data_IF_742651401882
#
_entry.id   IF_742651401882
#
_cell.length_a   1.000
_cell.length_b   1.000
_cell.length_c   1.000
_cell.angle_alpha   90.00
_cell.angle_beta   90.00
_cell.angle_gamma   90.00
#
_symmetry.space_group_name_H-M   'P 1'
#
loop_
_entity.id
_entity.type
_entity.pdbx_description
1 polymer ?
#
# COMPACT_ATOMS: atom_id res chain seq x y z
N UNK A 1 -18.53 14.77 11.43
CA UNK A 1 -17.66 13.22 11.33
C UNK A 1 -18.18 12.90 9.89
N UNK A 2 -17.45 12.95 8.80
CA UNK A 2 -17.37 12.68 7.42
C UNK A 2 -17.36 10.67 7.45
N UNK A 3 -17.79 10.21 7.00
CA UNK A 3 -17.96 8.52 6.71
C UNK A 3 -16.95 7.78 6.75
N UNK A 4 -15.70 8.22 6.48
CA UNK A 4 -14.23 7.88 6.60
C UNK A 4 -13.84 7.74 8.37
N UNK A 5 -14.66 8.24 9.17
CA UNK A 5 -13.78 8.52 10.64
C UNK A 5 -14.77 7.09 11.09
N UNK A 6 -15.77 6.77 10.55
CA UNK A 6 -16.37 5.20 10.85
C UNK A 6 -15.17 4.07 10.89
N UNK A 7 -13.98 4.16 9.76
CA UNK A 7 -13.72 3.15 9.62
C UNK A 7 -12.14 2.65 10.41
N UNK A 8 -11.98 1.59 10.52
CA UNK A 8 -10.78 1.16 11.23
C UNK A 8 -9.72 0.74 10.23
N UNK A 9 -8.30 1.08 10.32
CA UNK A 9 -7.26 0.47 8.83
C UNK A 9 -6.27 -0.06 9.64
N UNK A 10 -6.18 -1.98 9.44
CA UNK A 10 -5.34 -2.30 9.45
C UNK A 10 -3.95 -2.54 8.31
N UNK A 11 -2.72 -2.03 8.29
CA UNK A 11 -1.70 -1.60 7.52
C UNK A 11 -0.63 -3.01 7.56
N UNK A 12 -0.59 -3.88 6.61
CA UNK A 12 0.27 -5.12 6.80
C UNK A 12 1.19 -4.64 6.20
N UNK A 13 2.10 -4.90 6.52
CA UNK A 13 3.60 -3.95 5.69
C UNK A 13 5.00 -4.26 6.60
N UNK A 14 5.78 -4.32 5.53
CA UNK A 14 7.03 -4.84 6.04
C UNK A 14 8.04 -3.49 7.00
N UNK A 15 7.83 -2.47 6.71
CA UNK A 15 8.59 -1.66 7.57
C UNK A 15 7.95 -0.54 8.21
N UNK A 16 8.24 0.19 9.10
CA UNK A 16 7.89 1.89 9.18
C UNK A 16 7.53 2.90 8.07
N UNK A 17 8.06 2.68 7.10
CA UNK A 17 8.80 3.69 5.75
C UNK A 17 7.23 3.50 5.09
N UNK A 18 6.84 2.06 4.74
CA UNK A 18 5.19 1.57 4.42
C UNK A 18 4.34 1.99 5.25
N UNK A 19 4.55 1.96 6.20
CA UNK A 19 3.17 2.20 7.64
C UNK A 19 3.43 4.03 7.83
N UNK A 20 3.82 4.93 7.46
CA UNK A 20 3.89 6.41 7.71
C UNK A 20 3.61 6.58 6.17
N UNK A 21 4.23 5.78 4.95
CA UNK A 21 3.27 6.48 3.36
C UNK A 21 1.87 5.92 3.66
N UNK A 22 1.55 4.97 3.84
CA UNK A 22 -0.14 4.65 3.63
C UNK A 22 -0.95 5.64 4.33
N UNK A 23 -0.46 6.05 6.11
CA UNK A 23 -1.02 6.86 7.37
C UNK A 23 -0.90 8.20 6.51
N UNK A 24 0.23 8.60 5.95
CA UNK A 24 0.09 10.11 5.54
C UNK A 24 -0.85 10.17 4.01
N UNK A 25 -0.84 9.17 3.08
CA UNK A 25 -1.80 9.05 2.51
C UNK A 25 -3.64 9.36 2.76
N UNK A 26 -3.33 8.08 4.24
CA UNK A 26 -4.92 8.05 4.26
C UNK A 26 -5.48 9.47 5.45
N UNK A 27 -4.61 9.55 6.11
CA UNK A 27 -4.64 10.82 6.82
C UNK A 27 -5.21 12.04 5.99
N UNK A 28 -4.60 12.53 4.50
CA UNK A 28 -4.81 13.25 3.97
C UNK A 28 -6.18 13.20 2.95
N UNK A 29 -6.93 11.88 3.17
CA UNK A 29 -8.35 11.54 2.68
C UNK A 29 -9.08 11.72 3.51
N UNK A 30 -9.34 11.92 4.82
CA UNK A 30 -9.86 12.42 5.68
C UNK A 30 -10.01 10.78 7.37
N UNK A 31 -9.33 10.00 7.33
CA UNK A 31 -9.09 8.82 8.06
C UNK A 31 -7.92 9.54 9.37
N UNK A 32 -9.11 9.02 10.51
CA UNK A 32 -8.44 9.04 12.03
C UNK A 32 -7.55 8.47 11.72
N UNK A 33 -5.99 8.83 12.33
CA UNK A 33 -5.10 8.36 12.54
C UNK A 33 -4.58 7.59 14.23
N UNK A 34 -5.81 7.71 15.26
CA UNK A 34 -5.68 6.41 16.10
C UNK A 34 -6.82 5.19 15.40
N UNK A 35 -7.18 5.26 14.57
CA UNK A 35 -8.11 3.94 14.02
C UNK A 35 -7.19 2.96 12.92
N UNK A 36 -5.86 3.82 12.41
CA UNK A 36 -5.00 3.09 12.03
C UNK A 36 -3.89 2.40 12.66
N UNK A 37 -4.38 1.17 12.56
CA UNK A 37 -2.82 0.03 13.40
C UNK A 37 -1.85 -0.58 12.22
N UNK A 38 -0.82 -0.30 12.43
CA UNK A 38 0.18 -1.00 11.87
C UNK A 38 1.03 -2.67 12.40
N UNK A 39 0.69 -3.22 11.46
CA UNK A 39 1.23 -4.98 11.54
C UNK A 39 2.82 -4.90 10.11
N UNK A 40 4.05 -4.72 11.18
CA UNK A 40 5.06 -4.18 10.89
C UNK A 40 5.91 -5.35 11.40
N UNK A 41 6.80 -5.84 9.73
CA UNK A 41 8.04 -6.87 10.41
C UNK A 41 8.37 -6.74 11.95
N UNK A 42 8.78 -7.75 12.48
CA UNK A 42 9.26 -7.42 13.62
C UNK A 42 11.26 -7.50 13.04
N UNK A 43 12.05 -6.18 13.58
CA UNK A 43 12.94 -5.84 13.30
C UNK A 43 14.30 -7.08 13.95
N UNK A 44 14.84 -7.21 12.57
CA UNK A 44 15.98 -8.66 13.07
C UNK A 44 15.51 -9.86 12.99
N UNK A 45 13.96 -10.22 12.05
CA UNK A 45 13.63 -11.56 11.85
C UNK A 45 13.34 -11.53 10.45
N UNK A 46 14.15 -12.34 9.34
CA UNK A 46 13.64 -12.48 8.40
C UNK A 46 14.02 -11.37 7.56
N UNK A 47 13.20 -10.92 6.30
CA UNK A 47 12.86 -10.53 5.41
C UNK A 47 11.71 -9.94 5.77
N UNK A 48 11.29 -8.39 5.37
CA UNK A 48 10.19 -7.73 5.95
C UNK A 48 9.28 -8.31 4.63
N UNK A 49 9.61 -7.92 3.16
CA UNK A 49 8.40 -9.04 2.67
C UNK A 49 8.29 -10.63 2.50
N UNK A 50 8.89 -11.46 3.26
CA UNK A 50 8.92 -12.78 4.06
C UNK A 50 7.53 -12.76 4.74
N UNK A 51 7.79 -11.69 5.85
CA UNK A 51 6.89 -11.34 6.93
C UNK A 51 5.45 -11.25 6.31
N UNK A 52 5.48 -10.35 4.68
CA UNK A 52 4.15 -9.96 4.67
C UNK A 52 3.55 -10.87 4.81
N UNK A 53 4.30 -11.82 3.27
CA UNK A 53 3.99 -12.97 2.39
C UNK A 53 3.50 -13.91 3.36
N UNK A 54 3.83 -14.03 4.47
CA UNK A 54 3.81 -15.10 5.41
C UNK A 54 2.51 -14.96 6.18
N UNK A 55 1.68 -13.66 5.94
CA UNK A 55 0.78 -13.51 7.05
C UNK A 55 -0.04 -12.90 6.32
N UNK A 56 0.04 -13.10 5.03
CA UNK A 56 -0.96 -12.14 3.97
C UNK A 56 -2.43 -12.82 4.08
N UNK A 57 -2.65 -14.26 4.12
CA UNK A 57 -3.55 -15.52 4.14
C UNK A 57 -4.52 -14.74 5.61
N UNK A 58 -3.50 -15.05 6.66
CA UNK A 58 -4.12 -15.03 8.06
C UNK A 58 -4.86 -13.70 7.95
N UNK A 59 -3.92 -12.49 7.19
CA UNK A 59 -4.88 -10.98 7.78
C UNK A 59 -5.94 -11.25 6.87
N UNK A 60 -6.09 -11.88 5.50
CA UNK A 60 -7.16 -11.74 4.95
C UNK A 60 -8.31 -12.42 5.49
N UNK A 61 -7.76 -13.40 6.05
CA UNK A 61 -8.95 -14.60 6.79
C UNK A 61 -9.63 -13.83 7.81
N UNK A 62 -8.82 -12.98 8.95
CA UNK A 62 -8.85 -12.18 9.42
C UNK A 62 -10.16 -11.28 9.22
N UNK A 63 -10.08 -10.58 8.20
CA UNK A 63 -10.50 -9.10 7.48
C UNK A 63 -11.76 -9.78 7.36
N UNK A 64 -12.12 -11.20 6.54
CA UNK A 64 -13.23 -11.34 6.30
C UNK A 64 -13.99 -12.22 7.11
N UNK A 65 -13.71 -12.57 8.50
CA UNK A 65 -15.04 -12.70 9.62
C UNK A 65 -14.97 -11.37 10.29
N UNK A 66 -14.88 -10.11 9.81
CA UNK A 66 -15.23 -9.23 10.53
C UNK A 66 -15.56 -8.12 9.24
N UNK A 67 -15.40 -8.14 7.70
CA UNK A 67 -15.91 -7.53 6.52
C UNK A 67 -17.14 -7.08 6.66
N UNK A 68 -18.18 -7.22 7.39
CA UNK A 68 -19.57 -7.00 8.05
C UNK A 68 -19.34 -5.64 8.80
N UNK A 69 -18.48 -5.09 9.34
CA UNK A 69 -18.01 -3.72 9.97
C UNK A 69 -17.34 -2.80 9.23
N UNK A 70 -17.59 -1.70 9.84
CA UNK A 70 -16.16 -0.57 9.38
C UNK A 70 -14.51 -1.07 9.15
N UNK A 71 -14.32 -1.74 8.41
CA UNK A 71 -12.85 -2.39 8.34
C UNK A 71 -12.15 -2.01 7.17
N UNK A 72 -11.13 -1.81 7.10
CA UNK A 72 -9.97 -1.76 5.39
C UNK A 72 -8.58 -2.57 6.01
N UNK A 73 -8.33 -3.20 5.01
CA UNK A 73 -7.06 -4.13 5.06
C UNK A 73 -6.63 -3.45 4.36
N UNK A 74 -4.82 -2.64 4.32
CA UNK A 74 -3.76 -2.21 3.59
C UNK A 74 -2.88 -3.20 4.00
N UNK A 75 -2.23 -3.93 2.28
CA UNK A 75 -0.89 -4.45 2.25
C UNK A 75 -0.41 -3.82 1.57
N UNK A 76 1.43 -3.50 1.97
CA UNK A 76 2.03 -3.09 1.17
C UNK A 76 3.47 -4.24 1.19
N UNK A 77 3.89 -4.02 0.19
CA UNK A 77 5.34 -4.95 0.12
C UNK A 77 5.63 -4.93 -1.08
N UNK A 78 7.29 -4.84 -1.32
CA UNK A 78 7.64 -4.91 -2.52
C UNK A 78 7.87 -5.74 -3.12
N UNK A 79 8.28 -5.37 -4.04
CA UNK A 79 8.55 -6.37 -5.44
C UNK A 79 9.57 -7.04 -5.62
N UNK A 80 10.81 -6.12 -4.87
CA UNK A 80 12.32 -6.39 -5.42
C UNK A 80 13.04 -6.58 -6.75
N UNK A 81 12.96 -7.71 -7.45
CA UNK A 81 13.31 -8.05 -8.21
C UNK A 81 12.43 -8.51 -8.79
N UNK A 82 11.05 -8.58 -8.61
CA UNK A 82 9.90 -9.41 -9.40
C UNK A 82 8.79 -8.77 -9.98
N UNK A 83 7.84 -8.70 -11.07
CA UNK A 83 7.09 -7.27 -11.13
C UNK A 83 5.70 -7.72 -10.16
N UNK A 84 5.19 -6.69 -10.04
CA UNK A 84 4.00 -6.19 -9.58
C UNK A 84 2.89 -7.80 -9.85
N UNK A 85 2.37 -8.23 -10.89
CA UNK A 85 1.99 -9.53 -11.55
C UNK A 85 2.31 -10.75 -10.72
N UNK A 86 4.13 -10.95 -10.57
CA UNK A 86 4.52 -12.07 -10.01
C UNK A 86 4.46 -12.10 -8.29
N UNK A 87 4.73 -10.30 -7.78
CA UNK A 87 4.59 -10.39 -6.19
C UNK A 87 2.60 -10.65 -5.84
N UNK A 88 2.17 -10.25 -6.45
CA UNK A 88 0.55 -9.70 -6.51
C UNK A 88 0.35 -11.82 -6.55
N UNK A 89 0.45 -12.38 -7.25
CA UNK A 89 0.32 -13.74 -7.52
C UNK A 89 0.49 -14.64 -6.27
N UNK A 90 2.33 -14.06 -5.90
CA UNK A 90 2.47 -14.95 -4.87
C UNK A 90 1.74 -14.79 -3.34
N UNK A 91 0.79 -13.39 -3.20
CA UNK A 91 0.49 -13.03 -2.28
C UNK A 91 -0.95 -14.08 -2.26
N UNK A 92 -1.66 -13.88 -3.62
CA UNK A 92 -3.25 -14.25 -3.71
C UNK A 92 -3.01 -16.34 -3.54
N UNK A 93 -1.84 -16.87 -3.99
CA UNK A 93 -1.85 -17.98 -3.97
C UNK A 93 -1.80 -18.52 -2.69
N UNK A 94 -1.45 -17.87 -1.75
CA UNK A 94 -1.66 -18.17 -0.25
C UNK A 94 -3.12 -18.67 0.19
N UNK A 95 -4.08 -17.95 -0.74
CA UNK A 95 -5.32 -17.98 -0.35
C UNK A 95 -6.07 -19.28 -0.39
N UNK A 96 -7.17 -19.60 0.04
CA UNK A 96 -7.98 -20.87 0.24
C UNK A 96 -9.14 -20.24 -0.99
N UNK A 97 -9.46 -18.78 -1.10
CA UNK A 97 -10.23 -18.18 -1.78
C UNK A 97 -9.91 -17.01 -2.41
N UNK A 98 -10.42 -16.86 -3.60
CA UNK A 98 -9.83 -15.48 -4.44
C UNK A 98 -10.42 -14.63 -3.65
N UNK A 99 -9.91 -13.61 -4.05
CA UNK A 99 -9.82 -12.39 -3.49
C UNK A 99 -11.25 -11.55 -4.53
N UNK A 100 -11.88 -10.80 -3.76
CA UNK A 100 -13.46 -10.28 -4.17
C UNK A 100 -13.34 -8.72 -4.48
N UNK A 101 -14.12 -8.29 -5.25
CA UNK A 101 -14.13 -7.16 -5.97
C UNK A 101 -14.86 -6.06 -4.75
N UNK A 102 -15.33 -6.98 -3.91
CA UNK A 102 -15.82 -6.08 -3.15
C UNK A 102 -15.69 -6.08 -1.70
N UNK A 103 -14.42 -6.55 -1.47
CA UNK A 103 -13.74 -6.61 -0.38
C UNK A 103 -12.54 -5.24 -0.52
N UNK A 104 -12.40 -4.40 0.79
CA UNK A 104 -11.99 -3.44 0.93
C UNK A 104 -10.26 -3.98 1.57
N UNK A 105 -9.72 -4.32 0.90
CA UNK A 105 -8.65 -4.84 0.81
C UNK A 105 -7.81 -4.26 -0.37
N UNK A 106 -6.90 -3.24 0.13
CA UNK A 106 -6.39 -2.92 -0.73
C UNK A 106 -4.78 -3.59 -0.81
N UNK A 107 -4.22 -3.77 -1.74
CA UNK A 107 -2.68 -4.82 -2.57
C UNK A 107 -1.76 -3.06 -2.79
N UNK A 108 -0.86 -2.85 -2.58
CA UNK A 108 0.35 -2.07 -2.87
C UNK A 108 1.14 -2.47 -3.03
N UNK A 109 1.82 -3.20 -4.30
CA UNK A 109 3.48 -3.45 -4.27
C UNK A 109 4.49 -2.52 -5.18
N UNK A 110 5.03 -1.74 -4.64
CA UNK A 110 6.35 -0.81 -5.53
C UNK A 110 6.94 -1.92 -5.95
N UNK A 111 7.67 -1.71 -7.37
CA UNK A 111 8.50 -2.31 -8.19
C UNK A 111 9.35 -2.55 -7.53
N UNK A 112 10.20 -1.98 -7.08
CA UNK A 112 11.66 -2.62 -6.54
C UNK A 112 11.29 -2.15 -5.12
N UNK A 113 11.63 -0.37 -4.30
CA UNK A 113 10.96 -0.10 -3.32
C UNK A 113 10.12 1.19 -3.14
N UNK A 114 9.78 1.41 -1.98
CA UNK A 114 9.29 3.04 -2.11
C UNK A 114 10.00 4.00 -2.46
N UNK A 115 11.15 4.19 -2.48
CA UNK A 115 11.50 5.44 -2.98
C UNK A 115 11.18 5.14 -4.57
N UNK A 116 10.93 4.36 -5.10
CA UNK A 116 11.05 4.26 -6.78
C UNK A 116 9.62 5.71 -6.73
N UNK A 117 8.80 5.28 -5.89
CA UNK A 117 7.43 6.44 -5.72
C UNK A 117 7.98 7.57 -5.38
N UNK A 118 8.90 7.51 -4.36
CA UNK A 118 9.58 8.87 -4.06
C UNK A 118 10.19 9.82 -5.01
N UNK A 119 10.97 9.51 -5.82
CA UNK A 119 11.46 9.41 -6.76
C UNK A 119 10.36 10.00 -8.11
N UNK A 120 9.61 9.49 -8.46
CA UNK A 120 8.46 9.78 -9.04
C UNK A 120 7.37 10.84 -8.94
N UNK A 121 7.09 10.92 -7.19
CA UNK A 121 6.97 12.13 -6.74
C UNK A 121 7.28 13.64 -7.04
N UNK A 122 8.63 13.65 -7.25
CA UNK A 122 9.79 14.76 -7.47
C UNK A 122 10.27 14.89 -8.63
N UNK A 123 10.55 13.93 -9.27
CA UNK A 123 10.47 13.52 -11.26
C UNK A 123 10.11 13.04 -11.69
N UNK A 124 9.10 13.30 -12.03
CA UNK A 124 7.75 11.99 -13.05
C UNK A 124 8.37 11.60 -14.01
N UNK A 125 9.61 12.45 -15.08
CA UNK A 125 9.98 12.61 -16.29
C UNK A 125 11.40 11.25 -16.08
N UNK A 126 12.07 11.47 -14.73
CA UNK A 126 13.42 11.11 -14.88
C UNK A 126 13.26 9.28 -14.23
N UNK A 127 12.59 9.22 -13.33
CA UNK A 127 12.22 7.67 -12.69
C UNK A 127 11.87 6.46 -13.60
N UNK A 128 12.52 5.23 -13.18
CA UNK A 128 11.90 4.15 -13.78
C UNK A 128 11.98 3.00 -12.50
N UNK A 129 11.24 2.20 -12.85
CA UNK A 129 10.84 1.03 -12.18
C UNK A 129 12.55 -0.35 -12.02
N UNK A 130 13.34 0.29 -12.16
CA UNK A 130 15.12 -0.65 -12.79
C UNK A 130 15.80 -0.01 -11.25
N UNK A 131 15.90 1.33 -11.88
CA UNK A 131 16.64 1.70 -10.96
C UNK A 131 16.75 1.70 -9.31
N UNK A 132 17.58 1.53 -8.19
CA UNK A 132 17.38 1.67 -7.06
C UNK A 132 17.65 2.91 -6.25
N UNK A 133 16.59 3.77 -5.82
CA UNK A 133 16.77 4.98 -5.16
C UNK A 133 16.64 4.90 -3.60
N UNK A 134 17.32 3.89 -3.23
CA UNK A 134 17.18 4.00 -1.28
C UNK A 134 18.20 5.12 -0.91
N UNK A 135 19.84 5.29 -1.60
CA UNK A 135 20.70 6.43 -1.31
C UNK A 135 19.78 7.69 -1.37
N UNK A 136 19.03 7.73 -2.50
CA UNK A 136 18.97 9.06 -2.51
C UNK A 136 18.22 9.70 -1.82
N UNK A 137 17.07 8.65 -0.95
CA UNK A 137 15.31 8.82 -0.20
C UNK A 137 15.87 8.54 1.40
N UNK A 138 17.09 8.14 1.81
CA UNK A 138 17.47 7.28 2.87
C UNK A 138 17.06 8.63 4.04
N UNK A 139 16.54 9.87 3.85
CA UNK A 139 16.27 10.48 5.13
C UNK A 139 14.86 10.77 4.52
N UNK A 140 14.36 10.45 3.37
CA UNK A 140 12.64 10.83 3.29
C UNK A 140 11.62 10.81 4.25
N UNK A 141 10.71 12.03 4.31
CA UNK A 141 9.60 11.27 5.02
C UNK A 141 8.75 11.01 4.00
N UNK A 142 8.21 9.25 4.41
CA UNK A 142 7.76 8.77 3.45
C UNK A 142 5.96 9.18 3.81
N UNK A 143 5.87 9.89 5.19
CA UNK A 143 4.52 9.90 5.71
C UNK A 143 3.92 11.76 4.44
N UNK A 144 5.02 12.61 4.45
CA UNK A 144 5.11 13.41 3.27
C UNK A 144 5.15 12.95 2.39
N UNK A 145 5.61 12.31 1.33
CA UNK A 145 5.45 11.62 0.08
C UNK A 145 3.83 10.70 -0.08
N UNK A 146 3.11 10.30 1.31
CA UNK A 146 1.98 9.75 1.33
C UNK A 146 0.85 10.98 1.02
N UNK A 147 1.06 12.06 1.18
CA UNK A 147 0.24 13.00 1.58
C UNK A 147 0.54 13.69 0.29
N UNK A 148 1.59 13.90 -0.71
CA UNK A 148 1.87 14.55 -1.89
C UNK A 148 0.72 13.44 -2.73
N UNK A 149 1.32 12.00 -2.47
CA UNK A 149 0.06 11.28 -3.46
C UNK A 149 -1.55 11.49 -3.25
N UNK A 150 -1.71 11.60 -2.48
CA UNK A 150 -3.18 11.83 -1.97
C UNK A 150 -3.71 12.84 -2.48
N UNK A 151 -2.69 14.08 -2.68
CA UNK A 151 -3.08 15.76 -2.93
C UNK A 151 -2.87 15.84 -4.43
N UNK A 152 -1.70 15.38 -5.23
CA UNK A 152 -1.60 15.77 -5.93
C UNK A 152 -1.27 15.09 -7.38
N UNK A 153 -0.60 13.79 -7.19
CA UNK A 153 -0.26 12.68 -8.10
C UNK A 153 -1.43 11.40 -8.02
N UNK A 154 -2.16 10.95 -7.30
CA UNK A 154 -3.15 9.93 -7.46
C UNK A 154 -4.26 10.61 -8.03
N UNK A 155 -5.06 11.66 -7.80
CA UNK A 155 -5.99 12.41 -8.58
C UNK A 155 -5.23 13.02 -9.92
N UNK A 156 -4.05 12.98 -10.38
CA UNK A 156 -4.16 13.70 -11.69
C UNK A 156 -2.59 12.55 -12.75
N UNK A 157 -2.82 11.40 -12.23
CA UNK A 157 -1.50 10.19 -12.68
C UNK A 157 -1.83 10.07 -14.23
N UNK A 158 -0.85 10.47 -14.93
CA UNK A 158 -0.66 10.35 -16.31
C UNK A 158 -1.06 8.67 -16.46
N UNK A 159 -1.30 8.53 -17.90
CA UNK A 159 -1.71 6.83 -18.04
C UNK A 159 -0.29 6.00 -18.20
N UNK A 160 0.75 7.06 -18.91
CA UNK A 160 1.93 6.81 -18.87
C UNK A 160 2.85 6.50 -17.67
N UNK A 161 2.53 6.69 -16.79
CA UNK A 161 3.27 6.60 -14.87
C UNK A 161 3.33 5.34 -14.96
N UNK A 162 4.63 5.19 -14.13
CA UNK A 162 5.08 3.95 -13.90
C UNK A 162 3.85 2.78 -13.25
N UNK A 163 3.87 1.52 -13.71
CA UNK A 163 3.33 0.63 -13.68
C UNK A 163 2.54 -0.04 -12.45
N UNK A 164 3.49 0.11 -11.67
CA UNK A 164 2.87 -0.34 -10.07
C UNK A 164 2.08 1.14 -9.83
N UNK A 165 2.28 2.27 -9.91
CA UNK A 165 1.62 3.44 -9.40
C UNK A 165 0.17 3.09 -9.85
N UNK A 166 0.21 3.02 -11.76
CA UNK A 166 -1.53 2.50 -11.91
C UNK A 166 -2.18 1.48 -10.97
N UNK A 167 -1.32 0.57 -11.08
CA UNK A 167 -1.83 -0.75 -10.28
C UNK A 167 -2.33 -0.37 -9.09
N UNK A 168 -1.57 0.53 -8.47
CA UNK A 168 -1.91 1.02 -6.77
C UNK A 168 -3.05 2.06 -7.34
N UNK A 169 -3.00 3.00 -8.32
CA UNK A 169 -4.28 3.98 -8.08
C UNK A 169 -5.74 3.17 -8.52
N UNK A 170 -5.60 1.96 -9.13
CA UNK A 170 -6.58 1.08 -9.65
C UNK A 170 -7.19 0.42 -8.01
N UNK A 171 -6.08 0.13 -7.38
CA UNK A 171 -6.84 -0.27 -6.11
C UNK A 171 -7.23 0.41 -5.08
N UNK A 172 -6.76 1.64 -4.80
CA UNK A 172 -7.42 3.21 -3.94
C UNK A 172 -8.51 3.18 -4.64
N UNK A 173 -8.72 3.35 -5.92
CA UNK A 173 -10.06 4.02 -6.77
C UNK A 173 -11.15 2.71 -6.62
N UNK A 174 -10.37 1.81 -6.74
CA UNK A 174 -11.92 0.64 -6.36
C UNK A 174 -12.13 0.42 -4.71
N UNK A 175 -11.32 0.73 -3.85
CA UNK A 175 -11.76 0.74 -2.61
C UNK A 175 -12.68 2.06 -2.38
N UNK A 176 -12.47 3.30 -2.78
CA UNK A 176 -12.77 4.18 -2.38
C UNK A 176 -14.67 3.96 -2.90
N UNK A 177 -15.07 3.45 -4.20
CA UNK A 177 -15.78 2.99 -4.40
C UNK A 177 -16.62 2.29 -3.45
N UNK A 178 -16.31 1.62 -2.96
CA UNK A 178 -16.98 0.77 -1.68
C UNK A 178 -16.83 1.45 -0.18
N UNK A 179 -16.48 2.99 0.09
CA UNK A 179 -16.85 3.60 1.11
C UNK A 179 -17.14 4.38 0.89
N UNK A 180 -18.10 5.01 -0.39
CA UNK A 180 -19.20 6.12 -0.65
C UNK A 180 -20.70 5.54 -0.53
#
# INVERSE_FOLDING_TARGET
MTSKDQFRVTVLCEDKSHFHLVTGYLKTLGFEARKMTGKIAPLGRGSGEQYVREHFAEFVTAYRQVKHENVILVVITDADKHTYAHRFKTLTDTLTEPLSKEEKIVILIPAKNIETWFCYADNPVECDEKTDYKSQYKNASSSAYGKKYAEDICPNLPTEALSALQEARMEVERVKRLLS
#
